data_IF_789698634960
#
_entry.id   IF_789698634960
#
_cell.length_a   1.000
_cell.length_b   1.000
_cell.length_c   1.000
_cell.angle_alpha   90.00
_cell.angle_beta   90.00
_cell.angle_gamma   90.00
#
_symmetry.space_group_name_H-M   'P 1'
#
loop_
_entity.id
_entity.type
_entity.pdbx_description
1 polymer ?
#
# COMPACT_ATOMS: atom_id res chain seq x y z
N UNK A 1 3.74 27.85 -9.92
CA UNK A 1 2.66 27.82 -8.93
C UNK A 1 2.79 26.39 -8.63
N UNK A 2 2.44 25.69 -7.69
CA UNK A 2 1.88 24.04 -7.30
C UNK A 2 0.95 23.73 -7.84
N UNK A 3 1.32 22.69 -8.82
CA UNK A 3 -0.30 21.99 -9.53
C UNK A 3 -1.31 21.64 -8.87
N UNK A 4 -0.82 20.74 -7.88
CA UNK A 4 -1.46 21.16 -6.80
C UNK A 4 -2.57 21.69 -6.31
N UNK A 5 -1.83 22.37 -5.72
CA UNK A 5 -2.52 24.04 -5.30
C UNK A 5 -3.84 24.51 -6.69
N UNK A 6 -2.98 24.75 -7.61
CA UNK A 6 -4.15 24.85 -8.57
C UNK A 6 -5.39 24.20 -9.22
N UNK A 7 -5.20 22.63 -8.81
CA UNK A 7 -6.09 21.81 -8.74
C UNK A 7 -7.46 21.83 -7.87
N UNK A 8 -6.19 21.49 -7.18
CA UNK A 8 -7.69 21.78 -5.73
C UNK A 8 -8.31 22.90 -5.72
N UNK A 9 -7.96 24.20 -6.01
CA UNK A 9 -8.79 25.50 -6.00
C UNK A 9 -9.80 25.09 -7.02
N UNK A 10 -9.44 24.86 -8.32
CA UNK A 10 -10.17 24.82 -9.33
C UNK A 10 -11.15 23.84 -9.39
N UNK A 11 -11.35 22.66 -8.21
CA UNK A 11 -12.27 21.60 -8.18
C UNK A 11 -12.68 21.27 -7.05
N UNK A 12 -11.89 21.81 -5.68
CA UNK A 12 -13.11 21.48 -4.28
C UNK A 12 -12.90 23.03 -3.92
N UNK A 13 -12.45 24.03 -4.34
CA UNK A 13 -12.34 25.37 -3.84
C UNK A 13 -11.91 25.73 -2.40
N UNK A 14 -11.54 26.75 -2.02
CA UNK A 14 -10.91 27.33 -0.84
C UNK A 14 -11.54 26.85 0.13
N UNK A 15 -12.90 27.13 0.65
CA UNK A 15 -13.50 26.91 1.56
C UNK A 15 -13.75 25.91 2.23
N UNK A 16 -13.50 24.81 0.99
CA UNK A 16 -14.31 23.17 1.58
C UNK A 16 -12.49 22.79 1.63
N UNK A 17 -11.23 23.54 1.05
CA UNK A 17 -9.87 22.92 1.61
C UNK A 17 -9.78 23.56 3.30
N UNK A 18 -10.35 24.41 3.07
CA UNK A 18 -9.73 24.87 4.85
C UNK A 18 -10.70 24.43 5.55
N UNK A 19 -12.06 23.92 5.33
CA UNK A 19 -13.02 23.00 6.51
C UNK A 19 -12.17 21.76 6.27
N UNK A 20 -11.73 20.99 5.20
CA UNK A 20 -10.74 19.69 5.10
C UNK A 20 -9.51 19.38 5.94
N UNK A 21 -8.95 20.55 5.43
CA UNK A 21 -7.02 20.29 5.95
C UNK A 21 -7.19 21.61 7.21
N UNK A 22 -7.79 22.09 7.13
CA UNK A 22 -7.36 23.39 8.09
C UNK A 22 -6.76 24.41 7.65
N UNK A 23 -7.28 26.02 8.17
CA UNK A 23 -6.74 27.29 7.55
C UNK A 23 -5.19 27.17 7.74
N UNK A 24 -4.64 26.98 8.77
CA UNK A 24 -3.01 26.37 8.35
C UNK A 24 -2.47 25.62 7.87
N UNK A 25 -2.92 24.23 7.29
CA UNK A 25 -2.67 23.93 5.96
C UNK A 25 -2.65 24.63 4.76
N UNK A 26 -4.24 25.10 4.41
CA UNK A 26 -4.29 25.83 3.54
C UNK A 26 -3.20 26.51 3.39
N UNK A 27 -2.97 27.82 4.34
CA UNK A 27 -1.78 28.77 3.66
C UNK A 27 -0.44 28.16 3.68
N UNK A 28 -0.18 27.13 4.33
CA UNK A 28 1.19 26.37 3.84
C UNK A 28 0.89 25.66 2.06
N UNK A 29 -0.11 25.31 1.47
CA UNK A 29 -0.07 25.00 0.27
C UNK A 29 0.15 26.32 -0.21
N UNK A 30 -0.87 27.03 -0.01
CA UNK A 30 -0.88 29.01 -1.03
C UNK A 30 0.54 29.60 -1.30
N UNK A 31 1.59 29.04 -0.11
CA UNK A 31 2.89 29.36 -0.18
C UNK A 31 3.84 28.66 -0.54
N UNK A 32 3.06 27.04 -1.37
CA UNK A 32 4.07 26.49 -1.76
C UNK A 32 4.92 25.83 -0.87
N UNK A 33 5.02 26.38 0.40
CA UNK A 33 5.68 25.89 1.66
C UNK A 33 5.66 24.53 2.05
N UNK A 34 6.28 23.55 2.52
CA UNK A 34 6.84 22.31 3.03
C UNK A 34 5.45 21.68 3.94
N UNK A 35 5.08 21.10 2.55
CA UNK A 35 3.64 20.23 2.68
C UNK A 35 3.48 18.67 2.43
N UNK A 36 3.40 18.07 3.06
CA UNK A 36 3.24 16.85 3.53
C UNK A 36 1.43 15.84 2.66
N UNK A 37 2.35 15.57 1.11
CA UNK A 37 0.95 15.20 0.20
C UNK A 37 0.49 14.07 1.17
N UNK A 38 0.72 13.32 1.71
CA UNK A 38 0.14 12.35 2.29
C UNK A 38 -1.07 12.65 3.70
N UNK A 39 -0.42 13.87 4.42
CA UNK A 39 -1.50 13.96 4.90
C UNK A 39 -2.80 14.98 4.19
N UNK A 40 -2.64 15.14 3.36
CA UNK A 40 -3.69 15.43 1.73
C UNK A 40 -4.36 14.36 1.80
N UNK A 41 -4.04 13.16 1.66
CA UNK A 41 -4.39 12.16 1.00
C UNK A 41 -5.41 11.04 2.27
N UNK A 42 -5.28 11.91 3.03
CA UNK A 42 -5.87 11.43 4.68
C UNK A 42 -7.27 12.29 4.51
N UNK A 43 -7.23 12.89 3.91
CA UNK A 43 -8.46 13.88 3.86
C UNK A 43 -9.31 14.26 2.66
N UNK A 44 -8.51 14.11 1.58
CA UNK A 44 -9.32 14.23 -0.01
C UNK A 44 -8.13 13.42 -0.93
N UNK A 45 -9.17 12.60 -1.36
CA UNK A 45 -8.96 11.55 -2.70
C UNK A 45 -8.32 12.43 -4.10
N UNK A 46 -6.96 12.97 -3.84
CA UNK A 46 -6.61 13.41 -5.09
C UNK A 46 -6.66 13.58 -6.21
N UNK A 47 -6.70 11.73 -6.53
CA UNK A 47 -6.66 11.69 -7.96
C UNK A 47 -8.60 11.24 -8.33
N UNK A 48 -8.97 11.32 -7.62
CA UNK A 48 -10.61 11.23 -7.69
C UNK A 48 -11.27 12.51 -7.62
N UNK A 49 -10.94 13.26 -6.94
CA UNK A 49 -11.65 14.31 -6.45
C UNK A 49 -10.84 15.36 -7.25
N UNK A 50 -9.98 15.49 -7.95
CA UNK A 50 -8.58 16.45 -8.06
C UNK A 50 -8.57 16.31 -9.24
N UNK A 51 -8.32 14.86 -9.64
CA UNK A 51 -7.59 14.23 -11.45
C UNK A 51 -5.79 14.55 -10.85
N UNK A 52 -5.59 14.85 -9.87
CA UNK A 52 -4.24 14.61 -9.48
C UNK A 52 -3.54 13.60 -9.83
N UNK A 53 -2.40 13.68 -10.26
CA UNK A 53 -1.65 12.58 -11.11
C UNK A 53 -0.03 12.42 -10.76
N UNK A 54 0.29 10.51 -10.99
CA UNK A 54 1.43 10.72 -10.73
C UNK A 54 2.76 11.51 -11.03
N UNK A 55 2.30 11.90 -12.06
CA UNK A 55 3.04 13.16 -12.75
C UNK A 55 2.91 14.40 -12.48
N UNK A 56 1.90 14.33 -12.49
CA UNK A 56 2.15 16.13 -11.08
C UNK A 56 2.48 15.71 -10.04
N UNK A 57 2.80 14.93 -9.34
CA UNK A 57 3.66 14.72 -8.21
C UNK A 57 4.66 14.75 -8.33
N UNK A 58 5.58 14.16 -9.39
CA UNK A 58 6.97 14.28 -9.71
C UNK A 58 7.25 15.74 -10.07
N UNK A 59 6.36 16.68 -10.58
CA UNK A 59 6.67 17.71 -10.63
C UNK A 59 7.03 19.22 -9.47
N UNK A 60 5.87 18.60 -8.62
CA UNK A 60 5.81 19.27 -7.29
C UNK A 60 6.40 18.73 -6.57
N UNK A 61 6.97 17.80 -6.54
CA UNK A 61 7.75 17.11 -5.61
C UNK A 61 9.36 16.17 -5.98
N UNK A 62 9.67 17.45 -6.83
CA UNK A 62 10.99 16.71 -7.58
C UNK A 62 12.34 16.01 -6.53
N UNK A 63 12.13 17.28 -5.67
CA UNK A 63 12.90 17.49 -4.40
C UNK A 63 13.15 15.99 -3.64
N UNK A 64 11.75 16.12 -2.94
CA UNK A 64 11.41 15.16 -2.45
C UNK A 64 11.44 13.49 -3.00
N UNK A 65 10.78 13.36 -3.90
CA UNK A 65 10.54 11.87 -5.13
C UNK A 65 12.12 11.51 -5.37
N UNK A 66 12.80 12.29 -5.93
CA UNK A 66 14.03 12.26 -6.67
C UNK A 66 15.06 11.45 -5.90
N UNK A 67 15.13 11.34 -4.33
CA UNK A 67 15.50 10.50 -3.23
C UNK A 67 15.56 9.16 -3.32
N UNK A 68 14.65 8.90 -4.30
CA UNK A 68 14.23 7.43 -4.48
C UNK A 68 14.40 6.82 -5.55
N UNK A 69 14.87 5.75 -5.52
CA UNK A 69 14.87 4.88 -7.20
C UNK A 69 13.51 4.41 -7.48
N UNK A 70 12.43 4.05 -6.51
CA UNK A 70 11.07 3.47 -6.25
C UNK A 70 9.81 4.36 -6.34
N UNK A 71 10.13 5.75 -7.14
CA UNK A 71 9.46 7.13 -7.16
C UNK A 71 7.62 6.57 -7.01
N UNK A 72 7.93 5.61 -8.21
CA UNK A 72 5.97 4.87 -8.21
C UNK A 72 5.19 4.62 -6.90
N UNK A 73 6.15 3.54 -6.04
CA UNK A 73 5.95 2.82 -5.10
C UNK A 73 5.71 3.98 -3.95
N UNK A 74 7.08 4.97 -3.66
CA UNK A 74 6.73 5.76 -3.22
C UNK A 74 5.11 6.85 -3.04
N UNK A 75 5.23 7.29 -4.82
CA UNK A 75 3.30 7.92 -4.44
C UNK A 75 2.34 6.84 -4.12
N UNK A 76 2.71 5.58 -4.23
CA UNK A 76 1.47 4.76 -3.93
C UNK A 76 1.04 4.59 -2.41
N UNK A 77 2.61 4.79 -1.82
CA UNK A 77 2.28 4.76 -0.44
C UNK A 77 1.70 6.15 -0.11
N UNK A 78 2.27 7.43 -0.35
CA UNK A 78 1.64 8.27 0.24
C UNK A 78 0.03 8.67 -0.26
N UNK A 79 -0.35 8.48 -1.29
CA UNK A 79 -1.86 7.37 -1.80
C UNK A 79 -2.57 7.01 -0.07
N UNK A 80 -1.60 6.36 0.52
CA UNK A 80 -2.37 5.85 1.92
C UNK A 80 -2.82 6.61 2.69
N UNK A 81 -2.53 7.72 2.82
CA UNK A 81 -2.04 8.77 3.80
C UNK A 81 -1.69 8.42 4.59
N UNK A 82 -0.32 7.67 4.77
CA UNK A 82 0.76 7.42 5.01
C UNK A 82 2.21 7.99 4.73
N UNK A 83 2.92 8.06 5.72
CA UNK A 83 4.44 8.69 5.61
C UNK A 83 4.91 7.23 5.33
N UNK A 84 5.84 6.96 4.72
CA UNK A 84 6.93 5.78 4.17
C UNK A 84 7.79 4.77 5.57
N UNK A 85 7.67 5.46 6.72
CA UNK A 85 8.06 5.17 8.20
C UNK A 85 6.54 4.36 8.37
N UNK A 86 5.62 4.87 8.92
CA UNK A 86 4.19 5.16 9.06
C UNK A 86 3.64 3.78 8.62
N UNK A 87 4.02 3.79 7.20
CA UNK A 87 3.65 2.58 6.36
C UNK A 87 4.48 1.39 6.70
N UNK A 88 5.34 1.19 6.94
CA UNK A 88 6.50 0.22 7.32
C UNK A 88 6.39 -0.01 8.65
N UNK A 89 6.18 0.65 9.29
CA UNK A 89 5.25 0.13 10.66
C UNK A 89 4.11 -0.60 10.39
N UNK A 90 3.47 -0.53 10.00
CA UNK A 90 1.98 -0.98 9.62
C UNK A 90 2.61 -2.64 8.81
N UNK A 91 3.27 -2.12 7.82
CA UNK A 91 3.76 -3.49 7.77
C UNK A 91 4.69 -4.70 8.69
N UNK A 92 4.83 -3.87 9.45
CA UNK A 92 5.87 -5.12 10.58
C UNK A 92 6.93 -5.09 10.70
N UNK A 93 7.69 -3.80 9.58
CA UNK A 93 9.12 -3.86 8.58
C UNK A 93 9.55 -3.16 10.05
N UNK A 94 11.04 -3.19 10.00
CA UNK A 94 12.28 -2.44 10.97
C UNK A 94 11.92 -1.17 10.63
N UNK A 95 12.62 -0.04 11.41
CA UNK A 95 12.42 1.02 11.53
C UNK A 95 13.66 1.44 9.93
N UNK A 96 13.25 2.52 9.41
CA UNK A 96 13.92 2.89 8.15
C UNK A 96 14.07 1.72 6.96
N UNK A 97 13.61 0.77 7.33
CA UNK A 97 14.03 -0.82 6.36
C UNK A 97 13.57 -0.03 5.07
N UNK A 98 12.02 -0.06 5.07
CA UNK A 98 10.99 0.39 3.67
C UNK A 98 11.91 1.74 3.25
N UNK A 99 12.48 2.75 3.89
CA UNK A 99 12.97 3.65 3.05
C UNK A 99 14.38 3.53 2.72
N UNK A 100 14.91 2.63 3.02
CA UNK A 100 16.54 2.12 2.44
C UNK A 100 16.08 1.60 1.63
N UNK A 101 15.29 0.64 1.13
CA UNK A 101 14.77 -0.31 0.06
C UNK A 101 14.37 0.56 -1.03
N UNK A 102 13.47 1.81 -0.84
CA UNK A 102 12.61 2.61 -1.77
C UNK A 102 13.87 3.48 -2.41
N UNK A 103 14.76 3.41 -1.48
CA UNK A 103 15.99 4.86 -1.54
C UNK A 103 16.86 3.65 -2.49
N UNK A 104 17.31 2.71 -2.32
CA UNK A 104 18.44 2.25 -2.54
C UNK A 104 17.70 1.15 -4.81
N UNK A 105 16.72 0.74 -4.42
CA UNK A 105 15.70 0.21 -4.76
C UNK A 105 15.46 -1.05 -5.09
N UNK A 106 14.93 -1.77 -5.54
CA UNK A 106 13.89 -3.12 -4.67
C UNK A 106 15.12 -4.35 -5.24
N UNK A 107 16.12 -4.13 -5.46
CA UNK A 107 17.29 -4.89 -6.83
C UNK A 107 18.49 -5.41 -5.40
N UNK A 108 18.11 -4.25 -5.07
CA UNK A 108 19.60 -4.12 -3.53
C UNK A 108 19.61 -4.81 -2.12
N UNK A 109 18.07 -5.14 -1.83
CA UNK A 109 17.80 -5.21 -0.61
C UNK A 109 17.58 -6.68 -0.31
N UNK A 110 18.73 -7.37 0.09
CA UNK A 110 18.53 -8.87 0.34
C UNK A 110 17.58 -9.35 1.37
N UNK A 111 16.21 -9.75 0.76
CA UNK A 111 15.32 -10.39 1.59
C UNK A 111 14.17 -10.40 0.70
N UNK A 112 14.08 -11.68 -0.27
CA UNK A 112 12.96 -11.87 -0.91
C UNK A 112 11.34 -11.47 -0.48
N UNK A 113 12.01 -11.55 0.87
CA UNK A 113 10.34 -12.01 1.56
C UNK A 113 9.41 -10.78 2.00
N UNK A 114 10.27 -9.37 1.30
CA UNK A 114 9.48 -8.02 1.36
C UNK A 114 8.37 -7.78 -0.02
N UNK A 115 8.81 -8.29 -0.96
CA UNK A 115 7.45 -8.39 -2.00
C UNK A 115 6.23 -8.64 -1.97
N UNK A 116 6.28 -9.79 -1.40
CA UNK A 116 4.61 -10.04 -0.62
C UNK A 116 4.05 -9.34 0.41
N UNK A 117 5.00 -8.02 1.35
CA UNK A 117 4.40 -7.10 2.16
C UNK A 117 3.82 -5.99 1.44
N UNK A 118 4.86 -5.96 0.10
CA UNK A 118 4.62 -4.70 -0.36
C UNK A 118 3.52 -5.05 -1.64
N UNK A 119 2.94 -5.94 -1.98
CA UNK A 119 1.80 -6.10 -3.32
C UNK A 119 1.03 -4.77 -3.76
N UNK A 120 0.41 -4.27 -2.70
CA UNK A 120 -0.55 -2.74 -2.91
C UNK A 120 0.78 -2.03 -3.68
N UNK A 121 1.95 -1.84 -3.73
CA UNK A 121 2.81 -0.88 -3.92
C UNK A 121 3.43 -1.65 -5.47
N UNK A 122 3.82 -2.93 -5.29
CA UNK A 122 4.36 -3.17 -6.49
C UNK A 122 3.52 -3.32 -7.95
N UNK A 123 2.40 -2.80 -8.14
CA UNK A 123 1.07 -3.17 -8.93
C UNK A 123 1.19 -4.33 -9.55
N UNK A 124 0.83 -5.55 -8.13
CA UNK A 124 0.64 -7.25 -8.97
C UNK A 124 -0.53 -7.23 -8.53
N UNK A 125 -0.98 -7.79 -9.82
CA UNK A 125 -2.48 -7.84 -9.70
C UNK A 125 -2.97 -9.00 -9.28
N UNK A 126 -4.10 -8.98 -7.95
CA UNK A 126 -4.45 -10.28 -7.37
C UNK A 126 -5.93 -10.47 -7.63
N UNK A 127 -6.28 -11.84 -7.36
CA UNK A 127 -7.50 -12.98 -8.14
C UNK A 127 -7.86 -12.87 -7.02
N UNK A 128 -9.37 -12.75 -6.36
CA UNK A 128 -9.84 -13.82 -5.57
C UNK A 128 -9.71 -15.33 -6.43
N UNK A 129 -10.35 -15.47 -7.15
CA UNK A 129 -10.11 -16.60 -8.26
C UNK A 129 -9.53 -17.50 -7.95
N UNK A 130 -8.14 -16.94 -7.48
CA UNK A 130 -7.08 -17.86 -7.47
C UNK A 130 -7.08 -18.86 -6.22
N UNK A 131 -7.76 -18.24 -5.05
CA UNK A 131 -8.07 -19.11 -3.93
C UNK A 131 -9.66 -19.13 -3.37
N UNK A 132 -10.28 -19.50 -4.73
CA UNK A 132 -11.70 -20.02 -4.60
C UNK A 132 -11.97 -21.30 -4.66
N UNK A 133 -10.92 -22.09 -4.45
CA UNK A 133 -10.66 -23.37 -4.51
C UNK A 133 -10.76 -24.10 -3.21
N UNK A 134 -10.01 -22.84 -2.36
CA UNK A 134 -9.42 -23.82 -1.35
C UNK A 134 -10.62 -23.25 -0.08
N UNK A 135 -10.48 -24.60 0.82
CA UNK A 135 -11.36 -23.98 2.00
C UNK A 135 -10.24 -23.09 2.99
N UNK A 136 -10.70 -21.88 3.26
CA UNK A 136 -9.79 -21.14 3.70
C UNK A 136 -10.66 -20.58 5.61
N UNK A 137 -9.53 -20.16 6.22
CA UNK A 137 -10.16 -19.93 7.59
C UNK A 137 -9.26 -18.96 7.76
N UNK A 138 -10.40 -17.67 8.19
CA UNK A 138 -9.98 -16.61 8.63
C UNK A 138 -9.87 -16.25 9.99
N UNK A 139 -9.09 -15.90 10.61
CA UNK A 139 -8.39 -15.30 11.96
C UNK A 139 -7.86 -14.08 12.18
N UNK A 140 -8.43 -13.15 13.15
CA UNK A 140 -7.96 -12.21 13.55
C UNK A 140 -6.93 -11.52 13.02
N UNK A 141 -5.55 -12.01 12.63
CA UNK A 141 -4.57 -11.71 12.23
C UNK A 141 -3.65 -12.85 11.33
N UNK A 142 -4.40 -13.49 10.94
CA UNK A 142 -3.79 -14.31 9.69
C UNK A 142 -4.94 -15.06 9.26
N UNK A 143 -4.97 -15.70 8.08
CA UNK A 143 -5.91 -16.41 7.80
C UNK A 143 -4.95 -18.39 7.09
N UNK A 144 -5.43 -19.08 6.99
CA UNK A 144 -5.26 -20.15 6.48
C UNK A 144 -5.87 -21.01 5.25
N UNK A 145 -5.33 -21.22 4.35
CA UNK A 145 -5.61 -22.20 3.15
C UNK A 145 -5.62 -23.61 2.84
N UNK A 146 -6.51 -24.29 2.62
CA UNK A 146 -6.28 -25.51 2.91
C UNK A 146 -6.65 -25.96 1.46
N UNK A 147 -6.23 -27.30 0.67
CA UNK A 147 -6.29 -27.56 -0.44
C UNK A 147 -5.35 -28.35 -1.02
N UNK A 148 -5.08 -28.77 -2.57
CA UNK A 148 -4.33 -29.38 -2.78
C UNK A 148 -2.50 -29.36 -2.85
N UNK A 149 -1.37 -29.78 -2.19
CA UNK A 149 -0.50 -29.40 -2.36
C UNK A 149 0.14 -28.34 -3.85
N UNK A 150 -0.12 -28.82 -5.03
CA UNK A 150 0.19 -28.44 -5.89
C UNK A 150 -0.72 -27.01 -6.12
N UNK A 151 -1.94 -27.14 -6.00
CA UNK A 151 -2.21 -25.26 -6.02
C UNK A 151 -2.07 -24.47 -5.05
N UNK A 152 -1.39 -25.35 -3.81
CA UNK A 152 -0.69 -24.10 -2.85
C UNK A 152 0.50 -23.69 -2.92
N UNK A 153 1.28 -24.80 -4.02
CA UNK A 153 2.56 -23.75 -4.47
C UNK A 153 2.17 -23.06 -5.33
N UNK A 154 1.32 -23.61 -6.44
CA UNK A 154 0.84 -22.16 -7.30
C UNK A 154 0.82 -20.83 -6.47
N UNK A 155 -0.32 -20.52 -5.71
CA UNK A 155 -0.52 -19.43 -4.79
C UNK A 155 0.47 -19.23 -4.28
N UNK A 156 1.34 -19.80 -3.33
CA UNK A 156 2.62 -19.50 -2.65
C UNK A 156 3.37 -18.79 -3.89
N UNK A 157 3.98 -19.33 -4.44
CA UNK A 157 4.45 -18.53 -5.55
C UNK A 157 4.17 -17.95 -6.27
N UNK A 158 2.95 -17.54 -6.95
CA UNK A 158 2.11 -16.47 -7.87
C UNK A 158 2.29 -14.80 -6.57
N UNK A 159 2.16 -15.23 -5.25
CA UNK A 159 1.85 -14.01 -4.58
C UNK A 159 3.42 -14.25 -3.66
N UNK A 160 4.53 -14.93 -3.99
CA UNK A 160 5.33 -15.06 -3.27
C UNK A 160 5.01 -15.30 -1.25
N UNK A 161 4.16 -16.19 -1.17
CA UNK A 161 3.63 -16.47 0.19
C UNK A 161 5.05 -16.86 0.91
N UNK A 162 6.02 -15.98 2.07
CA UNK A 162 7.23 -16.90 2.61
C UNK A 162 6.48 -17.49 3.74
N UNK A 163 5.60 -18.37 4.11
CA UNK A 163 4.67 -19.81 4.53
C UNK A 163 4.80 -20.80 4.34
N UNK A 164 5.58 -21.66 5.01
CA UNK A 164 6.04 -23.41 4.44
C UNK A 164 4.47 -24.21 4.59
N UNK A 165 4.01 -24.77 3.50
CA UNK A 165 2.75 -25.57 3.39
C UNK A 165 3.02 -26.85 4.23
N UNK A 166 2.19 -26.77 5.18
CA UNK A 166 2.16 -27.91 6.21
C UNK A 166 1.07 -28.58 5.87
N UNK A 167 1.48 -29.96 6.47
CA UNK A 167 0.65 -31.36 6.05
C UNK A 167 0.33 -31.98 7.36
N UNK A 168 -0.72 -31.71 7.68
CA UNK A 168 -1.26 -32.77 9.25
C UNK A 168 -2.55 -33.77 8.51
N UNK A 169 -2.97 -34.78 9.16
CA UNK A 169 -3.59 -35.83 8.79
C UNK A 169 -4.56 -35.42 7.67
N UNK A 170 -3.68 -35.40 6.61
CA UNK A 170 -3.05 -35.88 5.39
C UNK A 170 -4.12 -34.42 4.08
N UNK A 171 -3.58 -33.39 5.15
CA UNK A 171 -4.58 -32.19 4.37
C UNK A 171 -3.24 -31.36 4.32
N UNK A 172 -2.93 -30.74 3.03
CA UNK A 172 -2.08 -29.69 3.38
C UNK A 172 -2.69 -28.32 3.48
N UNK A 173 -1.83 -27.26 4.10
CA UNK A 173 -2.57 -26.12 4.72
C UNK A 173 -1.02 -25.04 4.11
N UNK A 174 -1.59 -23.97 4.42
CA UNK A 174 -0.18 -22.83 4.25
C UNK A 174 -1.19 -21.49 4.96
N UNK A 175 -0.70 -21.37 6.44
CA UNK A 175 -1.11 -20.37 7.03
C UNK A 175 -0.19 -19.29 6.99
N UNK A 176 -0.97 -18.01 6.67
CA UNK A 176 -0.01 -16.60 6.25
C UNK A 176 -0.52 -15.38 6.45
N UNK A 177 0.13 -14.56 7.21
CA UNK A 177 -0.77 -12.94 6.76
C UNK A 177 -0.12 -12.00 5.94
N UNK A 178 -0.46 -10.92 5.89
CA UNK A 178 0.23 -9.81 5.09
C UNK A 178 -1.01 -9.07 3.81
N UNK A 179 -0.49 -8.54 2.70
CA UNK A 179 -1.53 -8.30 2.07
C UNK A 179 -2.88 -8.55 1.53
N UNK A 180 -2.34 -10.15 1.01
CA UNK A 180 -3.38 -10.95 0.61
C UNK A 180 -4.46 -11.80 1.96
N UNK A 181 -3.97 -11.42 2.69
CA UNK A 181 -4.82 -12.09 3.74
C UNK A 181 -5.60 -10.76 4.46
N UNK A 182 -4.94 -9.02 4.11
CA UNK A 182 -6.10 -8.35 4.29
C UNK A 182 -7.30 -7.92 3.14
N UNK A 183 -7.11 -8.44 1.90
CA UNK A 183 -7.85 -8.76 1.08
C UNK A 183 -8.81 -9.89 1.10
N UNK A 184 -8.57 -10.72 1.33
CA UNK A 184 -9.35 -11.98 1.87
C UNK A 184 -10.46 -11.97 3.10
N UNK A 185 -9.51 -11.05 4.00
CA UNK A 185 -10.23 -10.40 5.55
C UNK A 185 -11.27 -9.57 5.31
N UNK A 186 -11.32 -8.75 4.31
CA UNK A 186 -12.19 -7.85 3.68
C UNK A 186 -13.05 -8.12 2.94
N UNK A 187 -13.36 -9.38 2.23
CA UNK A 187 -14.36 -10.06 1.48
C UNK A 187 -15.28 -11.19 2.05
N UNK A 188 -14.23 -11.75 3.09
CA UNK A 188 -14.83 -13.05 3.93
C UNK A 188 -15.22 -12.57 5.26
N UNK A 189 -15.41 -11.29 5.63
CA UNK A 189 -15.62 -11.12 6.92
C UNK A 189 -16.78 -11.46 7.84
N UNK A 190 -17.87 -12.34 7.00
CA UNK A 190 -18.54 -12.69 8.10
C UNK A 190 -18.21 -14.06 8.45
N UNK A 191 -17.18 -14.96 8.59
CA UNK A 191 -16.57 -16.15 8.68
C UNK A 191 -15.60 -16.44 9.53
N UNK A 192 -15.27 -14.86 10.37
CA UNK A 192 -14.09 -14.77 11.07
C UNK A 192 -14.58 -15.67 12.62
N UNK A 193 -13.05 -16.62 12.48
CA UNK A 193 -13.89 -17.53 13.61
C UNK A 193 -12.73 -16.67 14.60
#
# INVERSE_FOLDING_TARGET
MSILFDKLMNTIGEDEIIKRLGKPYFNRLKRNSNVWIYHIYTKINLEKEVGYTYEDCLQDFEYEIDKYKEKKAVYKIWKTGSSIYEYGIKLGLKRNYLYRMLRSGFDTVINENIKYLLLDTFDIEYNLDDIKNFKIEVHKKFCKLIGSKEELEKVISKYEIDYPILCHNEQYSVAFNGPLFRKIKENYKDIIK
#
